data_IF_109357565067
#
_entry.id   IF_109357565067
#
_cell.length_a   1.000
_cell.length_b   1.000
_cell.length_c   1.000
_cell.angle_alpha   90.00
_cell.angle_beta   90.00
_cell.angle_gamma   90.00
#
_symmetry.space_group_name_H-M   'P 1'
#
loop_
_entity.id
_entity.type
_entity.pdbx_description
1 polymer ?
#
# COMPACT_ATOMS: atom_id res chain seq x y z
N UNK A 1 -3.62 12.62 5.76
CA UNK A 1 -1.89 12.72 5.25
C UNK A 1 -2.53 12.71 3.67
N UNK A 2 -2.26 13.26 2.79
CA UNK A 2 -2.55 13.45 1.19
C UNK A 2 -1.41 13.53 0.36
N UNK A 3 -1.60 12.71 -0.73
CA UNK A 3 -0.78 12.18 -1.74
C UNK A 3 -1.59 13.33 -2.67
N UNK A 4 -0.58 13.42 -3.58
CA UNK A 4 -0.62 13.96 -4.62
C UNK A 4 -0.65 13.19 -5.82
N UNK A 5 -1.50 13.28 -6.85
CA UNK A 5 -1.45 12.85 -7.90
C UNK A 5 -0.03 12.25 -8.25
N UNK A 6 0.38 10.57 -8.41
CA UNK A 6 1.32 10.32 -9.60
C UNK A 6 1.89 9.79 -7.88
N UNK A 7 2.18 10.43 -6.65
CA UNK A 7 2.74 10.45 -5.49
C UNK A 7 3.22 8.91 -5.33
N UNK A 8 3.95 8.71 -4.90
CA UNK A 8 4.11 7.35 -4.19
C UNK A 8 4.36 6.85 -2.73
N UNK A 9 4.08 6.22 -1.58
CA UNK A 9 4.38 6.25 -0.20
C UNK A 9 4.32 4.69 -0.15
N UNK A 10 5.20 4.04 0.91
CA UNK A 10 5.83 3.38 0.93
C UNK A 10 5.44 2.73 2.59
N UNK A 11 4.57 1.94 2.51
CA UNK A 11 3.79 1.35 3.80
C UNK A 11 4.74 0.01 4.33
N UNK A 12 4.56 -0.09 5.93
CA UNK A 12 5.49 -0.83 5.94
C UNK A 12 4.54 -1.58 7.11
N UNK A 13 4.32 -3.00 6.94
CA UNK A 13 3.33 -3.47 7.94
C UNK A 13 3.84 -5.23 8.68
N UNK A 14 3.23 -5.49 9.94
CA UNK A 14 4.09 -6.33 10.30
C UNK A 14 2.40 -7.45 10.53
N UNK A 15 1.51 -7.17 9.89
CA UNK A 15 -0.05 -7.70 10.36
C UNK A 15 -0.63 -8.23 9.10
N UNK A 16 -1.02 -10.04 9.41
CA UNK A 16 -1.35 -10.51 8.42
C UNK A 16 -2.27 -10.02 7.83
N UNK A 17 -3.41 -9.04 8.26
CA UNK A 17 -4.47 -8.92 7.91
C UNK A 17 -3.79 -7.60 6.46
N UNK A 18 -2.69 -7.06 6.73
CA UNK A 18 -2.41 -6.15 5.93
C UNK A 18 -2.31 -6.55 4.50
N UNK A 19 -2.44 -7.89 4.44
CA UNK A 19 -2.13 -8.43 3.12
C UNK A 19 -3.85 -8.22 2.26
N UNK A 20 -5.02 -8.37 3.32
CA UNK A 20 -6.11 -8.03 2.72
C UNK A 20 -6.68 -6.58 2.87
N UNK A 21 -6.13 -6.36 3.74
CA UNK A 21 -6.18 -4.83 4.02
C UNK A 21 -6.33 -3.77 3.09
N UNK A 22 -4.88 -4.14 2.50
CA UNK A 22 -4.15 -3.03 1.69
C UNK A 22 -4.57 -2.66 0.50
N UNK A 23 -4.59 -3.76 -0.21
CA UNK A 23 -5.44 -3.86 -1.32
C UNK A 23 -6.65 -2.90 -1.57
N UNK A 24 -7.89 -3.55 -0.62
CA UNK A 24 -9.01 -2.72 0.00
C UNK A 24 -8.80 -1.57 -0.11
N UNK A 25 -8.24 -1.16 0.53
CA UNK A 25 -7.93 -0.09 0.80
C UNK A 25 -7.48 1.30 -0.25
N UNK A 26 -6.75 0.64 -1.05
CA UNK A 26 -6.28 1.11 -2.41
C UNK A 26 -7.37 1.41 -3.41
N UNK A 27 -8.16 0.00 -3.62
CA UNK A 27 -9.69 0.52 -4.39
C UNK A 27 -10.46 1.42 -3.77
N UNK A 28 -10.65 1.59 -2.61
CA UNK A 28 -11.36 2.52 -2.15
C UNK A 28 -11.23 4.04 -1.87
N UNK A 29 -9.71 4.00 -1.54
CA UNK A 29 -9.06 5.40 -1.82
C UNK A 29 -9.17 5.94 -3.03
N UNK A 30 -8.91 5.01 -3.98
CA UNK A 30 -8.44 5.49 -5.44
C UNK A 30 -7.30 5.22 -5.65
N UNK A 31 -6.20 4.34 -4.99
CA UNK A 31 -4.93 4.41 -5.11
C UNK A 31 -4.88 3.24 -5.67
N UNK A 32 -3.73 2.65 -6.62
CA UNK A 32 -3.12 2.21 -7.42
C UNK A 32 -1.84 1.20 -6.20
N UNK A 33 -2.01 -0.19 -5.94
CA UNK A 33 -0.81 -1.03 -5.65
C UNK A 33 0.16 -1.21 -6.11
N UNK A 34 1.26 -0.40 -6.41
CA UNK A 34 2.07 -0.70 -7.29
C UNK A 34 3.24 -2.12 -7.32
N UNK A 35 3.37 -2.17 -5.81
CA UNK A 35 4.30 -2.96 -5.44
C UNK A 35 3.80 -3.83 -4.20
N UNK A 36 4.18 -4.97 -3.97
CA UNK A 36 4.11 -5.77 -2.37
C UNK A 36 5.07 -6.72 -2.63
N UNK A 37 5.87 -6.04 -0.89
CA UNK A 37 7.25 -7.69 -0.80
C UNK A 37 6.48 -8.14 0.67
N UNK A 38 5.84 -9.23 0.64
CA UNK A 38 5.46 -9.97 1.72
C UNK A 38 6.42 -10.95 2.25
N UNK A 39 7.78 -11.05 1.09
CA UNK A 39 8.78 -11.99 1.90
C UNK A 39 9.51 -11.17 2.92
N UNK A 40 9.52 -9.82 3.05
CA UNK A 40 9.97 -8.79 3.90
C UNK A 40 9.32 -9.09 5.26
N UNK A 41 10.27 -8.81 6.32
CA UNK A 41 9.51 -8.56 7.60
C UNK A 41 10.14 -6.89 7.97
N UNK A 42 9.61 -6.01 8.29
CA UNK A 42 7.95 -5.86 8.00
C UNK A 42 7.82 -6.02 6.36
N UNK A 43 6.38 -6.63 6.22
CA UNK A 43 5.91 -6.23 4.64
C UNK A 43 5.90 -4.80 4.25
N UNK A 44 6.18 -4.70 3.01
CA UNK A 44 6.37 -3.76 2.49
C UNK A 44 5.31 -3.17 1.14
N UNK A 45 4.62 -2.25 0.75
CA UNK A 45 3.93 -1.86 0.00
C UNK A 45 3.90 -0.98 -0.16
N UNK A 46 3.97 -0.85 -1.61
CA UNK A 46 3.97 0.82 -2.49
C UNK A 46 2.95 1.11 -3.37
N UNK A 47 2.27 2.42 -2.39
CA UNK A 47 1.02 2.26 -2.83
C UNK A 47 1.30 3.67 -3.74
N UNK A 48 0.59 4.20 -5.00
CA UNK A 48 0.58 5.09 -5.83
C UNK A 48 -0.69 6.31 -5.70
N UNK A 49 -1.06 7.19 -5.76
CA UNK A 49 -2.39 7.89 -5.68
C UNK A 49 -2.20 8.32 -7.17
N UNK A 50 -3.53 8.33 -8.04
CA UNK A 50 -3.88 8.23 -9.42
C UNK A 50 -4.46 9.31 -9.18
#
# INVERSE_FOLDING_TARGET
>A
QALKSGEELTVQADDPAAIIDMPHFCMEAGHELVRTDLDSSPQIYVIRKK
#
